data_IF_604088744501
#
_entry.id   IF_604088744501
#
_cell.length_a   1.000
_cell.length_b   1.000
_cell.length_c   1.000
_cell.angle_alpha   90.00
_cell.angle_beta   90.00
_cell.angle_gamma   90.00
#
_symmetry.space_group_name_H-M   'P 1'
#
loop_
_entity.id
_entity.type
_entity.pdbx_description
1 polymer ?
#
# COMPACT_ATOMS: atom_id res chain seq x y z
N UNK A 1 -27.80 -0.36 1.22
CA UNK A 1 -26.82 -0.68 1.11
C UNK A 1 -26.86 -2.26 1.60
N UNK A 2 -27.06 -3.00 0.62
CA UNK A 2 -26.80 -4.26 1.30
C UNK A 2 -25.37 -5.25 1.06
N UNK A 3 -24.91 -6.04 1.25
CA UNK A 3 -23.58 -6.72 1.63
C UNK A 3 -23.07 -7.21 0.54
N UNK A 4 -23.94 -7.14 -0.74
CA UNK A 4 -22.81 -7.54 -2.11
C UNK A 4 -22.92 -5.97 -2.42
N UNK A 5 -24.10 -5.00 -2.55
CA UNK A 5 -23.52 -4.10 -3.08
C UNK A 5 -22.66 -2.99 -2.56
N UNK A 6 -22.07 -3.22 -0.92
CA UNK A 6 -21.16 -2.89 -0.36
C UNK A 6 -19.92 -3.49 -1.09
N UNK A 7 -19.87 -4.84 -1.05
CA UNK A 7 -18.53 -5.34 -1.54
C UNK A 7 -18.31 -5.17 -3.11
N UNK A 8 -19.15 -4.82 -3.92
CA UNK A 8 -19.40 -3.75 -5.39
C UNK A 8 -18.65 -2.81 -5.02
N UNK A 9 -19.14 -2.06 -4.47
CA UNK A 9 -18.44 -0.68 -4.23
C UNK A 9 -17.07 -0.53 -3.83
N UNK A 10 -16.50 -1.47 -3.12
CA UNK A 10 -15.12 -1.52 -2.75
C UNK A 10 -14.39 -2.08 -4.04
N UNK A 11 -14.73 -2.71 -4.84
CA UNK A 11 -14.19 -3.42 -5.99
C UNK A 11 -14.10 -2.01 -7.19
N UNK A 12 -14.27 -1.23 -6.56
CA UNK A 12 -14.65 0.24 -8.12
C UNK A 12 -13.33 0.99 -7.71
N UNK A 13 -12.85 1.30 -9.05
CA UNK A 13 -12.26 2.41 -8.77
C UNK A 13 -12.54 3.86 -8.29
N UNK A 14 -11.86 4.53 -7.61
CA UNK A 14 -11.80 5.84 -7.29
C UNK A 14 -11.22 7.13 -8.34
N UNK A 15 -11.46 8.12 -8.50
CA UNK A 15 -10.26 9.33 -8.81
C UNK A 15 -8.92 8.57 -8.25
N UNK A 16 -8.68 8.65 -6.92
CA UNK A 16 -7.00 8.35 -6.74
C UNK A 16 -6.41 6.75 -6.79
N UNK A 17 -7.61 6.44 -6.83
CA UNK A 17 -7.11 4.20 -7.31
C UNK A 17 -7.22 4.00 -9.04
N UNK A 18 -7.86 4.37 -9.79
CA UNK A 18 -7.90 4.36 -10.85
C UNK A 18 -6.44 4.63 -11.54
N UNK A 19 -5.60 3.20 -12.09
CA UNK A 19 -4.49 3.33 -12.61
C UNK A 19 -4.33 4.19 -14.29
N UNK A 20 -5.68 4.13 -14.54
CA UNK A 20 -5.82 5.19 -15.84
C UNK A 20 -4.72 4.17 -17.01
N UNK A 21 -4.24 4.65 -17.97
CA UNK A 21 -3.38 4.27 -19.03
C UNK A 21 -2.18 3.38 -18.49
N UNK A 22 -1.99 3.38 -16.97
CA UNK A 22 -0.73 2.41 -16.58
C UNK A 22 -1.73 1.29 -16.19
N UNK A 23 -2.59 1.14 -16.14
CA UNK A 23 -3.23 -0.31 -15.80
C UNK A 23 -2.21 -1.54 -16.51
N UNK A 24 -1.92 -0.79 -17.90
CA UNK A 24 -1.06 -2.70 -18.15
C UNK A 24 0.17 -3.22 -17.29
N UNK A 25 0.13 -2.46 -16.32
CA UNK A 25 1.66 -2.68 -15.31
C UNK A 25 1.34 -3.95 -14.46
N UNK A 26 -0.26 -4.04 -13.98
CA UNK A 26 -1.01 -5.20 -13.38
C UNK A 26 -1.32 -6.60 -13.72
N UNK A 27 -0.99 -6.38 -15.37
CA UNK A 27 -1.51 -8.12 -16.23
C UNK A 27 0.04 -8.65 -14.78
N UNK A 28 0.73 -8.76 -15.21
CA UNK A 28 2.17 -9.78 -14.63
C UNK A 28 2.36 -10.27 -12.78
N UNK A 29 1.19 -9.33 -12.28
CA UNK A 29 1.50 -9.11 -10.75
C UNK A 29 1.39 -11.25 -10.46
N UNK A 30 1.54 -11.29 -8.82
CA UNK A 30 1.71 -12.45 -8.33
C UNK A 30 0.22 -12.32 -8.10
N UNK A 31 -0.21 -13.42 -7.91
CA UNK A 31 -1.58 -13.47 -7.24
C UNK A 31 -1.78 -13.48 -5.34
N UNK A 32 -0.91 -13.94 -4.69
CA UNK A 32 -1.14 -14.01 -3.61
C UNK A 32 -1.04 -12.67 -2.70
N UNK A 33 -1.50 -12.11 -1.94
CA UNK A 33 -1.20 -11.23 -1.09
C UNK A 33 -0.11 -10.70 -0.45
N UNK A 34 1.03 -12.04 0.28
CA UNK A 34 2.43 -11.35 0.65
C UNK A 34 2.98 -11.02 -0.76
N UNK A 35 2.86 -12.13 -1.34
CA UNK A 35 3.95 -11.80 -2.90
C UNK A 35 3.55 -10.02 -3.33
N UNK A 36 2.53 -9.70 -3.20
CA UNK A 36 1.62 -8.25 -3.63
C UNK A 36 2.86 -7.30 -2.82
N UNK A 37 2.43 -7.44 -1.32
CA UNK A 37 3.50 -6.65 -0.14
C UNK A 37 4.65 -6.55 -0.14
N UNK A 38 5.07 -7.41 -0.49
CA UNK A 38 6.78 -7.97 -0.91
C UNK A 38 7.12 -7.18 -2.19
N UNK A 39 6.03 -6.96 -3.20
CA UNK A 39 6.44 -5.96 -4.91
C UNK A 39 6.27 -5.01 -4.52
N UNK A 40 5.39 -3.98 -3.58
CA UNK A 40 5.23 -2.84 -3.40
C UNK A 40 6.81 -2.58 -2.26
N UNK A 41 6.96 -2.89 -1.41
CA UNK A 41 8.51 -2.67 -1.03
C UNK A 41 9.54 -2.61 -2.07
N UNK A 42 9.35 -3.65 -2.70
CA UNK A 42 10.43 -3.84 -3.99
C UNK A 42 10.14 -1.91 -5.28
N UNK A 43 9.17 -1.07 -4.75
CA UNK A 43 8.74 -0.33 -5.80
C UNK A 43 9.03 0.96 -4.74
N UNK A 44 8.68 0.60 -3.70
CA UNK A 44 8.22 2.31 -2.35
C UNK A 44 9.45 1.97 -1.44
N UNK A 45 10.04 2.75 -0.38
CA UNK A 45 10.75 3.01 0.85
C UNK A 45 9.91 4.08 1.24
N UNK A 46 9.26 3.55 2.55
CA UNK A 46 8.90 4.18 4.01
C UNK A 46 10.03 5.40 4.70
N UNK A 47 9.56 6.68 4.91
CA UNK A 47 10.76 7.30 5.20
C UNK A 47 11.49 7.14 6.52
N UNK A 48 10.78 6.57 7.27
CA UNK A 48 11.02 5.78 8.72
C UNK A 48 12.64 5.20 8.25
N UNK A 49 12.67 4.92 7.04
CA UNK A 49 13.25 3.68 6.55
C UNK A 49 15.07 4.69 5.98
N UNK A 50 14.77 5.68 6.03
CA UNK A 50 15.73 6.58 5.36
C UNK A 50 17.24 6.62 5.66
N UNK A 51 16.92 6.39 7.29
CA UNK A 51 18.19 6.40 8.01
C UNK A 51 19.04 4.86 7.11
N UNK A 52 18.56 3.57 7.61
CA UNK A 52 19.27 2.29 7.41
C UNK A 52 19.62 2.45 5.85
N UNK A 53 18.82 3.27 4.64
CA UNK A 53 19.16 2.58 3.32
C UNK A 53 19.99 3.95 2.63
N UNK A 54 19.99 5.21 3.47
CA UNK A 54 20.55 7.06 3.18
C UNK A 54 21.52 6.33 2.08
N UNK A 55 22.43 5.33 2.48
CA UNK A 55 23.76 5.02 1.65
C UNK A 55 23.70 4.83 0.32
N UNK A 56 22.69 4.09 0.38
CA UNK A 56 22.10 3.72 -1.18
C UNK A 56 21.22 4.77 -2.36
N UNK A 57 20.86 5.77 -1.32
CA UNK A 57 20.31 6.90 -1.78
C UNK A 57 21.08 8.01 -2.27
N UNK A 58 20.59 8.62 -3.51
CA UNK A 58 21.18 9.78 -3.82
C UNK A 58 21.12 10.99 -2.77
N UNK A 59 21.88 12.11 -3.11
CA UNK A 59 21.74 13.40 -1.90
C UNK A 59 20.36 14.42 -2.37
N UNK A 60 19.81 13.88 -3.25
CA UNK A 60 18.72 14.83 -3.52
C UNK A 60 17.26 13.84 -3.31
N UNK A 61 17.76 12.63 -3.07
CA UNK A 61 16.40 11.82 -2.26
C UNK A 61 15.75 12.58 -1.25
N UNK A 62 14.34 13.01 -1.26
CA UNK A 62 13.50 12.99 -0.50
C UNK A 62 12.10 12.70 -0.14
N UNK A 63 11.59 12.89 1.08
CA UNK A 63 9.89 12.48 1.25
C UNK A 63 9.24 13.16 -0.14
N UNK A 64 8.49 12.39 -1.19
CA UNK A 64 7.35 12.72 -1.86
C UNK A 64 6.01 12.78 -1.71
N UNK A 65 5.35 12.70 -0.32
CA UNK A 65 4.42 12.59 0.13
C UNK A 65 3.45 13.61 -0.40
N UNK A 66 4.09 14.88 -0.85
CA UNK A 66 3.64 16.13 -1.13
C UNK A 66 3.24 15.97 -2.93
N UNK A 67 3.92 14.94 -3.59
CA UNK A 67 4.02 15.44 -4.88
C UNK A 67 2.57 14.12 -5.70
N UNK A 68 2.17 13.37 -4.56
CA UNK A 68 1.22 12.37 -5.30
C UNK A 68 -0.14 12.76 -4.62
N UNK A 69 -1.07 12.30 -5.33
CA UNK A 69 -2.67 12.32 -4.81
C UNK A 69 -3.20 11.06 -5.78
N UNK A 70 -2.87 10.52 -6.58
CA UNK A 70 -3.31 9.76 -7.26
C UNK A 70 -2.36 8.81 -7.57
N UNK A 71 -3.10 7.36 -7.69
CA UNK A 71 -2.11 6.23 -8.29
C UNK A 71 -1.46 6.58 -9.82
N UNK A 72 -1.98 7.29 -10.78
CA UNK A 72 -1.40 7.25 -11.85
C UNK A 72 -0.52 8.44 -12.04
N UNK A 73 -0.25 9.08 -10.74
CA UNK A 73 0.86 10.17 -10.43
C UNK A 73 1.94 9.23 -10.06
N UNK A 74 2.07 8.35 -9.29
CA UNK A 74 2.96 7.12 -8.85
C UNK A 74 3.55 5.87 -9.74
N UNK A 75 2.75 5.64 -10.13
CA UNK A 75 2.57 4.80 -11.43
C UNK A 75 3.84 5.36 -13.13
N UNK A 76 3.35 6.33 -12.99
CA UNK A 76 4.25 7.94 -14.24
C UNK A 76 5.64 8.02 -13.52
N UNK A 77 5.85 8.41 -12.40
CA UNK A 77 7.16 8.46 -11.92
C UNK A 77 7.79 7.08 -11.59
N UNK A 78 7.49 6.40 -11.42
CA UNK A 78 8.04 4.33 -11.64
C UNK A 78 8.16 4.41 -13.02
N UNK A 79 7.36 4.35 -13.85
CA UNK A 79 8.16 4.01 -14.75
C UNK A 79 9.06 5.37 -15.94
N UNK A 80 8.83 6.72 -15.32
CA UNK A 80 9.96 7.69 -15.86
C UNK A 80 11.48 7.30 -15.19
N UNK A 81 11.74 6.25 -13.93
CA UNK A 81 12.88 6.24 -13.57
C UNK A 81 13.15 4.58 -13.90
N UNK A 82 12.25 3.64 -14.40
CA UNK A 82 12.67 2.66 -14.53
C UNK A 82 11.45 2.19 -15.11
N UNK A 83 11.37 1.64 -16.78
CA UNK A 83 10.27 1.75 -17.84
C UNK A 83 9.93 -0.32 -17.23
N UNK A 84 10.86 -1.24 -17.12
CA UNK A 84 10.81 -2.60 -16.91
C UNK A 84 9.26 -2.79 -16.14
N UNK A 85 8.73 -1.89 -15.66
CA UNK A 85 7.21 -2.53 -14.92
C UNK A 85 7.39 -2.62 -13.81
N UNK A 86 6.55 -3.31 -12.59
CA UNK A 86 6.64 -3.57 -11.07
C UNK A 86 6.75 -4.66 -10.69
N UNK A 87 7.24 -6.00 -11.80
CA UNK A 87 7.66 -7.20 -11.37
C UNK A 87 8.71 -7.51 -11.09
N UNK A 88 9.98 -6.53 -11.06
CA UNK A 88 11.40 -6.71 -10.47
C UNK A 88 11.74 -5.68 -9.17
N UNK A 89 12.86 -5.88 -8.49
CA UNK A 89 13.06 -5.28 -7.50
C UNK A 89 13.94 -3.76 -7.59
N UNK A 90 13.26 -3.17 -7.65
CA UNK A 90 14.55 -1.41 -8.37
C UNK A 90 15.33 -1.33 -7.33
N UNK A 91 16.21 -0.47 -7.80
CA UNK A 91 17.40 -0.22 -7.12
C UNK A 91 16.97 0.86 -5.76
N UNK A 92 17.47 0.79 -4.94
CA UNK A 92 16.94 1.67 -3.67
C UNK A 92 16.68 3.71 -4.63
N UNK A 93 17.82 3.93 -5.37
CA UNK A 93 17.30 5.60 -5.96
C UNK A 93 16.21 5.42 -7.27
N UNK A 94 15.46 4.02 -7.10
CA UNK A 94 14.67 4.58 -8.20
C UNK A 94 13.45 3.97 -7.73
N UNK A 95 13.36 3.46 -6.45
CA UNK A 95 11.96 3.25 -5.36
C UNK A 95 11.47 5.20 -5.04
N UNK A 96 10.29 4.98 -5.41
CA UNK A 96 9.57 6.25 -4.54
C UNK A 96 9.61 6.21 -3.00
N UNK A 97 10.35 7.78 -2.55
CA UNK A 97 10.46 7.60 -1.32
C UNK A 97 8.93 8.20 -0.50
N UNK A 98 8.55 7.15 -0.18
CA UNK A 98 6.58 7.93 0.22
C UNK A 98 6.37 6.71 1.78
N UNK A 99 4.80 7.61 2.28
CA UNK A 99 4.22 7.08 3.50
C UNK A 99 3.64 5.59 3.25
N UNK A 100 2.95 5.28 4.37
CA UNK A 100 2.28 3.86 4.28
C UNK A 100 1.36 4.17 3.66
N UNK A 101 0.68 5.42 3.91
CA UNK A 101 -0.59 5.94 2.87
C UNK A 101 -0.73 5.52 1.32
N UNK A 102 0.65 5.66 0.62
CA UNK A 102 0.84 5.37 -0.69
C UNK A 102 1.30 3.52 -1.19
N UNK A 103 1.81 3.16 0.24
CA UNK A 103 1.77 1.66 -0.11
C UNK A 103 0.49 1.19 -0.03
N UNK A 104 -0.58 1.32 0.66
CA UNK A 104 -2.09 1.03 0.80
C UNK A 104 -2.56 1.41 -0.61
N UNK A 105 -2.36 2.95 -1.07
CA UNK A 105 -3.01 2.99 -2.00
C UNK A 105 -3.10 2.07 -3.16
N UNK A 106 -1.39 1.82 -3.45
CA UNK A 106 -0.70 0.73 -4.29
C UNK A 106 -1.53 -0.65 -4.42
N UNK A 107 -1.79 -1.27 -3.22
CA UNK A 107 -2.22 -2.29 -3.33
C UNK A 107 -3.52 -2.23 -3.41
N UNK A 108 -3.97 -1.14 -2.90
CA UNK A 108 -5.54 -1.02 -3.42
C UNK A 108 -6.06 -1.17 -4.87
N UNK A 109 -5.06 -0.36 -5.83
CA UNK A 109 -5.30 -0.07 -6.77
C UNK A 109 -4.99 -1.32 -7.38
N UNK A 110 -3.77 -2.49 -7.48
CA UNK A 110 -3.73 -3.46 -8.02
C UNK A 110 -4.81 -4.71 -7.50
N UNK A 111 -5.68 -4.76 -6.43
CA UNK A 111 -6.54 -5.53 -6.18
C UNK A 111 -7.63 -5.00 -7.02
N UNK A 112 -8.18 -4.24 -6.80
CA UNK A 112 -9.48 -3.66 -7.42
C UNK A 112 -9.30 -3.42 -9.12
N UNK A 113 -8.08 -3.98 -9.59
CA UNK A 113 -7.80 -4.26 -10.79
C UNK A 113 -8.38 -5.97 -11.33
N UNK A 114 -8.24 -6.42 -10.42
CA UNK A 114 -8.28 -8.07 -10.62
C UNK A 114 -10.02 -8.10 -9.86
N UNK A 115 -10.68 -7.10 -9.17
CA UNK A 115 -12.74 -7.08 -8.78
C UNK A 115 -12.87 -7.64 -7.60
N UNK A 116 -11.35 -7.59 -7.14
CA UNK A 116 -11.47 -8.22 -5.01
C UNK A 116 -11.75 -6.15 -4.24
N UNK A 117 -12.28 -6.73 -3.91
CA UNK A 117 -13.21 -5.19 -2.89
C UNK A 117 -12.13 -5.34 -1.77
N UNK A 118 -11.43 -4.02 -1.78
CA UNK A 118 -10.64 -3.64 -1.15
C UNK A 118 -10.94 -2.17 -0.36
N UNK A 119 -10.57 -1.49 0.97
CA UNK A 119 -10.63 -0.66 1.34
C UNK A 119 -9.57 -0.28 2.22
N UNK A 120 -9.06 0.93 1.99
CA UNK A 120 -7.83 1.61 3.13
C UNK A 120 -8.51 1.99 4.82
N UNK A 121 -7.83 1.91 5.36
CA UNK A 121 -7.88 2.28 7.00
C UNK A 121 -7.31 2.66 7.31
N UNK A 122 -7.20 3.81 8.08
CA UNK A 122 -6.49 4.36 9.28
C UNK A 122 -7.00 4.11 10.59
N UNK A 123 -5.70 4.08 11.03
CA UNK A 123 -5.56 3.76 12.78
C UNK A 123 -4.10 3.73 13.07
N UNK A 124 -3.93 3.09 14.16
CA UNK A 124 -2.52 2.68 14.99
C UNK A 124 -2.39 1.73 15.54
N UNK A 125 -1.28 1.34 15.13
CA UNK A 125 -0.49 0.35 15.09
C UNK A 125 0.56 0.11 16.21
N UNK A 126 0.44 -0.98 17.10
CA UNK A 126 0.92 -1.44 18.09
C UNK A 126 2.39 -2.43 17.54
N UNK A 127 2.65 -2.85 16.66
CA UNK A 127 3.75 -3.45 15.75
C UNK A 127 4.93 -2.38 15.68
N UNK A 128 3.99 -1.15 15.24
CA UNK A 128 5.19 0.04 14.81
C UNK A 128 5.87 0.77 16.35
N UNK A 129 5.26 0.23 17.35
CA UNK A 129 5.83 0.55 18.48
C UNK A 129 6.97 0.76 18.74
N UNK A 130 8.01 1.93 18.95
CA UNK A 130 9.21 2.21 19.43
C UNK A 130 9.57 3.30 20.75
N UNK A 131 10.42 3.09 21.28
CA UNK A 131 10.53 4.08 22.51
C UNK A 131 9.49 4.42 23.33
N UNK A 132 8.23 3.28 23.65
CA UNK A 132 7.71 3.79 24.84
C UNK A 132 6.02 4.07 24.35
N UNK A 133 6.51 4.65 23.32
CA UNK A 133 4.76 4.72 22.95
C UNK A 133 4.21 3.60 22.38
N UNK A 134 2.91 3.85 22.58
CA UNK A 134 1.87 2.25 22.84
C UNK A 134 1.57 1.83 21.22
N UNK A 135 1.41 2.73 20.54
CA UNK A 135 0.60 3.17 19.35
C UNK A 135 1.30 4.16 18.06
N UNK A 136 1.40 3.59 17.31
CA UNK A 136 1.39 4.75 16.13
C UNK A 136 0.50 4.77 15.20
N UNK A 137 0.19 5.79 14.60
CA UNK A 137 -0.62 6.77 13.37
C UNK A 137 -0.28 5.53 12.20
N UNK A 138 -1.30 4.90 11.32
CA UNK A 138 -0.45 3.87 10.65
C UNK A 138 -1.57 3.72 9.40
N UNK A 139 -1.53 3.72 8.17
CA UNK A 139 -2.16 2.80 7.01
C UNK A 139 -2.30 1.83 6.56
N UNK A 140 -3.22 1.39 6.59
CA UNK A 140 -2.95 -0.43 5.90
C UNK A 140 -4.32 -0.74 5.24
N UNK A 141 -5.13 -1.61 4.86
CA UNK A 141 -5.81 -2.39 3.68
C UNK A 141 -6.69 -3.48 4.56
N UNK A 142 -7.83 -3.13 4.43
CA UNK A 142 -8.72 -4.36 4.33
C UNK A 142 -9.14 -5.13 3.31
N UNK A 143 -8.81 -6.27 2.68
CA UNK A 143 -9.20 -7.02 1.76
C UNK A 143 -10.16 -8.31 2.21
N UNK A 144 -11.52 -8.53 1.53
CA UNK A 144 -12.34 -9.24 1.44
C UNK A 144 -11.78 -10.30 1.62
N UNK A 145 -12.05 -11.61 2.14
CA UNK A 145 -11.62 -12.78 2.19
C UNK A 145 -12.77 -13.92 1.54
N UNK A 146 -12.67 -14.41 0.68
CA UNK A 146 -14.26 -15.01 0.30
C UNK A 146 -14.29 -16.24 0.92
N UNK A 147 -13.45 -17.07 1.51
CA UNK A 147 -13.72 -18.42 1.96
C UNK A 147 -13.81 -18.06 3.18
N UNK A 148 -13.88 -17.25 3.82
CA UNK A 148 -14.28 -16.69 5.22
C UNK A 148 -14.99 -16.07 6.02
N UNK A 149 -15.66 -15.10 4.68
CA UNK A 149 -16.08 -13.87 4.38
C UNK A 149 -16.48 -12.94 5.73
N UNK A 150 -15.06 -12.69 5.34
CA UNK A 150 -14.55 -11.53 6.52
C UNK A 150 -13.20 -10.78 6.07
N UNK A 151 -13.49 -8.91 6.43
CA UNK A 151 -12.30 -8.51 5.91
C UNK A 151 -10.82 -8.92 6.63
N UNK A 152 -9.85 -9.02 6.07
CA UNK A 152 -8.70 -9.22 6.78
C UNK A 152 -7.99 -7.80 6.30
N UNK A 153 -7.34 -7.58 7.77
CA UNK A 153 -5.80 -6.43 7.58
C UNK A 153 -5.13 -6.90 6.79
N UNK A 154 -4.58 -6.05 5.93
CA UNK A 154 -2.86 -6.26 5.62
C UNK A 154 -2.50 -4.97 5.35
N UNK A 155 -1.14 -5.07 6.01
CA UNK A 155 -0.24 -3.96 6.00
C UNK A 155 0.82 -4.27 4.62
N UNK A 156 0.81 -3.39 3.33
CA UNK A 156 1.67 -3.83 2.53
C UNK A 156 3.33 -3.40 2.89
N UNK A 157 3.35 -2.42 3.99
CA UNK A 157 4.55 -1.75 4.13
C UNK A 157 5.48 -2.54 5.22
N UNK A 158 4.59 -3.48 6.10
CA UNK A 158 5.15 -3.92 6.58
C UNK A 158 5.11 -5.37 6.42
N UNK A 159 4.53 -6.11 5.33
CA UNK A 159 4.42 -7.48 4.88
C UNK A 159 3.22 -8.28 5.77
N UNK A 160 2.75 -8.00 6.32
CA UNK A 160 1.42 -8.49 7.61
C UNK A 160 0.22 -8.34 6.88
N UNK A 161 -0.07 -9.76 7.07
CA UNK A 161 -1.74 -10.15 6.35
C UNK A 161 -2.31 -10.77 7.89
N UNK A 162 -3.41 -10.40 7.76
CA UNK A 162 -4.69 -10.91 8.88
C UNK A 162 -4.06 -10.04 10.00
N UNK A 163 -4.01 -9.15 10.27
CA UNK A 163 -4.00 -8.18 11.27
C UNK A 163 -4.85 -8.29 12.72
N UNK A 164 -4.51 -8.53 13.93
CA UNK A 164 -5.25 -8.61 14.77
C UNK A 164 -6.07 -7.76 15.37
N UNK A 165 -7.18 -7.77 16.06
CA UNK A 165 -7.71 -6.34 16.62
C UNK A 165 -6.95 -5.64 17.41
N UNK A 166 -6.06 -6.36 18.43
CA UNK A 166 -4.91 -5.47 19.18
C UNK A 166 -3.96 -5.35 18.58
N UNK A 167 -3.60 -5.27 17.66
CA UNK A 167 -2.34 -5.06 17.08
C UNK A 167 -2.29 -3.73 16.14
N UNK A 168 -3.89 -3.41 15.61
CA UNK A 168 -4.43 -2.34 14.97
C UNK A 168 -5.52 -1.89 15.25
N UNK A 169 -5.82 -1.01 16.08
CA UNK A 169 -6.93 -0.23 16.47
C UNK A 169 -7.21 1.12 15.35
N UNK A 170 -8.57 0.98 14.74
CA UNK A 170 -8.99 1.47 13.80
C UNK A 170 -9.34 3.23 14.72
N UNK A 171 -9.00 4.08 13.65
CA UNK A 171 -9.49 5.38 14.23
C UNK A 171 -10.23 5.95 14.82
N UNK A 172 -11.49 4.57 15.10
CA UNK A 172 -12.95 4.88 15.50
C UNK A 172 -12.92 4.08 16.50
N UNK A 173 -12.03 3.74 16.96
CA UNK A 173 -11.84 2.61 18.28
C UNK A 173 -10.66 3.28 19.23
N UNK A 174 -10.20 4.36 19.14
CA UNK A 174 -8.98 4.92 19.56
C UNK A 174 -9.95 6.11 20.71
N UNK A 175 -11.20 6.17 20.32
CA UNK A 175 -12.04 6.77 21.80
C UNK A 175 -12.36 6.72 22.96
#
# INVERSE_FOLDING_TARGET
MNKAELLHFYTTFTPNTDPGEYGYLFHELPQGLPELCRLIKCQLIHPTMIKKVRHLLTDYTRNEDEKFYKITEMLAALVERNADGLTFERLPSERLLISCRFHSLLLISMLRSRGLPVRSRVGFASYLSENGRKYIDHWICEVWEEAEKRWIRVDPDWELIDIQGDEFLMAGDAW
#
